data_IF_159881628940
#
_entry.id   IF_159881628940
#
_cell.length_a   1.000
_cell.length_b   1.000
_cell.length_c   1.000
_cell.angle_alpha   90.00
_cell.angle_beta   90.00
_cell.angle_gamma   90.00
#
_symmetry.space_group_name_H-M   'P 1'
#
loop_
_entity.id
_entity.type
_entity.pdbx_description
1 polymer ?
#
# COMPACT_ATOMS: atom_id res chain seq x y z
N UNK A 1 12.11 0.93 -1.08
CA UNK A 1 10.74 1.67 -0.73
C UNK A 1 9.92 0.71 -2.20
N UNK A 2 8.90 0.38 -1.62
CA UNK A 2 7.96 -0.13 -2.41
C UNK A 2 6.81 0.26 -2.96
N UNK A 3 6.70 1.09 -3.77
CA UNK A 3 5.26 1.83 -4.78
C UNK A 3 4.38 0.92 -5.22
N UNK A 4 3.36 0.85 -4.85
CA UNK A 4 2.49 0.30 -6.14
C UNK A 4 1.45 1.29 -6.67
N UNK A 5 1.51 0.72 -8.01
CA UNK A 5 0.34 1.81 -9.30
C UNK A 5 -1.20 1.36 -8.99
N UNK A 6 -1.54 2.19 -9.10
CA UNK A 6 -3.23 2.55 -9.39
C UNK A 6 -3.36 1.88 -10.59
N UNK A 7 -4.93 1.22 -10.63
CA UNK A 7 -5.44 0.79 -11.69
C UNK A 7 -4.91 1.88 -12.77
N UNK A 8 -5.65 3.24 -12.86
CA UNK A 8 -5.60 4.04 -13.47
C UNK A 8 -4.10 4.85 -13.69
N UNK A 9 -3.72 5.05 -15.03
CA UNK A 9 -2.36 5.40 -15.27
C UNK A 9 -2.21 7.11 -14.51
N UNK A 10 -3.12 7.91 -14.81
CA UNK A 10 -2.83 9.41 -14.32
C UNK A 10 -2.81 9.08 -12.89
N UNK A 11 -3.24 8.62 -11.72
CA UNK A 11 -2.68 8.04 -10.59
C UNK A 11 -2.14 7.53 -10.03
N UNK A 12 -1.67 6.66 -10.87
CA UNK A 12 -0.11 6.19 -11.05
C UNK A 12 1.15 7.41 -11.14
N UNK A 13 0.88 7.80 -12.02
CA UNK A 13 1.73 8.75 -12.40
C UNK A 13 1.84 10.05 -11.67
N UNK A 14 0.83 10.33 -10.66
CA UNK A 14 0.65 11.60 -9.70
C UNK A 14 1.14 10.80 -8.44
N UNK A 15 1.68 9.20 -7.88
CA UNK A 15 1.67 8.54 -6.88
C UNK A 15 3.66 8.82 -7.09
N UNK A 16 3.60 8.23 -8.61
CA UNK A 16 5.34 8.40 -8.92
C UNK A 16 6.18 9.96 -8.84
N UNK A 17 5.39 11.33 -9.21
CA UNK A 17 5.97 12.30 -9.09
C UNK A 17 5.50 12.89 -7.64
N UNK A 18 5.26 12.63 -6.62
CA UNK A 18 5.33 12.62 -5.70
C UNK A 18 6.38 11.99 -5.00
N UNK A 19 6.65 10.69 -5.11
CA UNK A 19 7.67 10.16 -4.70
C UNK A 19 8.82 10.50 -5.33
N UNK A 20 8.92 11.05 -6.45
CA UNK A 20 10.45 11.78 -7.06
C UNK A 20 10.44 12.92 -6.37
N UNK A 21 9.44 13.90 -6.60
CA UNK A 21 9.43 15.26 -5.24
C UNK A 21 9.95 15.02 -4.59
N UNK A 22 9.43 14.33 -3.59
CA UNK A 22 10.00 14.10 -2.17
C UNK A 22 11.57 13.69 -2.05
N UNK A 23 11.79 12.47 -2.58
CA UNK A 23 13.15 12.41 -2.76
C UNK A 23 14.09 13.36 -2.95
N UNK A 24 13.35 14.23 -4.02
CA UNK A 24 14.27 15.29 -4.22
C UNK A 24 14.47 16.53 -3.41
N UNK A 25 13.33 16.95 -2.59
CA UNK A 25 13.29 17.66 -1.25
C UNK A 25 14.02 17.49 0.06
N UNK A 26 13.72 15.66 -0.37
CA UNK A 26 14.48 15.30 1.46
C UNK A 26 16.06 15.18 0.79
N UNK A 27 16.36 15.06 -0.51
CA UNK A 27 17.67 14.34 -0.62
C UNK A 27 17.81 12.30 -0.46
N UNK A 28 16.70 12.46 -0.27
CA UNK A 28 16.47 10.48 -0.07
C UNK A 28 17.13 9.67 -1.26
N UNK A 29 17.83 8.88 -1.07
CA UNK A 29 18.47 8.18 -2.47
C UNK A 29 18.06 6.76 -2.22
N UNK A 30 17.09 6.41 -1.22
CA UNK A 30 16.79 4.86 -1.42
C UNK A 30 15.96 4.67 -3.04
N UNK A 31 16.43 3.10 -3.10
CA UNK A 31 15.86 2.58 -4.12
C UNK A 31 14.55 2.16 -4.17
N UNK A 32 13.93 2.58 -5.20
CA UNK A 32 12.33 2.50 -5.65
C UNK A 32 11.91 1.25 -6.68
N UNK A 33 11.32 0.08 -5.56
CA UNK A 33 10.70 -0.77 -6.39
C UNK A 33 9.31 -0.27 -7.12
N UNK A 34 9.24 -0.40 -8.17
CA UNK A 34 7.94 -0.68 -8.74
C UNK A 34 6.91 -1.27 -8.41
N UNK A 35 5.95 -1.69 -8.65
CA UNK A 35 5.15 -2.53 -9.08
C UNK A 35 3.97 -1.90 -9.55
N UNK A 36 3.25 -1.77 -11.19
CA UNK A 36 2.43 -1.25 -11.64
C UNK A 36 1.12 -2.71 -11.47
N UNK A 37 -0.15 -1.78 -11.47
CA UNK A 37 -1.27 -2.68 -11.51
C UNK A 37 -1.53 -3.54 -12.45
N UNK A 38 -1.75 -4.88 -12.20
CA UNK A 38 -1.81 -5.47 -13.34
C UNK A 38 -2.62 -5.52 -14.81
N UNK A 39 -3.46 -4.81 -14.23
CA UNK A 39 -4.16 -4.12 -15.24
C UNK A 39 -3.91 -2.92 -16.11
N UNK A 40 -2.87 -1.78 -15.54
CA UNK A 40 -2.52 -0.87 -16.11
C UNK A 40 -1.18 -1.59 -17.26
N UNK A 41 -1.75 -1.05 -18.59
CA UNK A 41 -0.69 -1.29 -19.81
C UNK A 41 -0.17 -0.50 -20.09
N UNK A 42 0.28 0.79 -19.35
CA UNK A 42 1.25 1.88 -19.36
C UNK A 42 2.93 1.16 -19.62
N UNK A 43 3.32 1.89 -20.68
CA UNK A 43 4.87 1.47 -20.96
C UNK A 43 5.74 2.36 -19.88
N UNK A 44 5.81 1.23 -18.96
CA UNK A 44 6.68 1.99 -17.42
C UNK A 44 7.78 2.42 -17.58
N UNK A 45 8.14 1.33 -18.34
CA UNK A 45 10.27 1.32 -18.40
C UNK A 45 10.13 2.84 -19.19
N UNK A 46 9.50 3.70 -19.49
CA UNK A 46 9.75 4.88 -20.68
C UNK A 46 9.67 6.21 -19.32
N UNK A 47 8.53 6.15 -18.45
CA UNK A 47 8.12 6.93 -17.47
C UNK A 47 9.18 7.12 -16.14
N UNK A 48 9.72 6.06 -15.87
CA UNK A 48 10.53 5.87 -14.74
C UNK A 48 11.54 6.20 -14.90
N UNK A 49 12.25 7.18 -14.08
CA UNK A 49 13.82 7.95 -14.37
C UNK A 49 14.23 7.10 -12.88
N UNK A 50 15.63 6.92 -13.37
CA UNK A 50 16.85 6.82 -12.32
C UNK A 50 16.71 5.99 -11.28
N UNK A 51 16.28 5.96 -10.15
CA UNK A 51 16.39 4.94 -8.73
C UNK A 51 14.78 4.03 -8.74
N UNK A 52 14.36 4.60 -9.70
CA UNK A 52 13.38 3.48 -9.79
C UNK A 52 13.18 1.51 -10.72
N UNK A 53 12.94 0.46 -9.97
CA UNK A 53 13.50 -0.53 -10.50
C UNK A 53 11.80 -1.14 -10.63
N UNK A 54 11.21 -1.64 -12.19
CA UNK A 54 10.09 -1.74 -12.49
C UNK A 54 10.18 -3.67 -12.04
N UNK A 55 9.01 -4.18 -11.49
CA UNK A 55 9.11 -5.41 -11.09
C UNK A 55 7.59 -5.86 -11.17
N UNK A 56 7.54 -7.22 -11.51
CA UNK A 56 6.29 -8.00 -11.48
C UNK A 56 6.16 -8.91 -10.07
N UNK A 57 6.76 -8.96 -9.48
CA UNK A 57 7.59 -10.44 -8.91
C UNK A 57 5.72 -10.15 -7.37
N UNK A 58 5.57 -11.03 -7.04
CA UNK A 58 4.54 -11.06 -5.89
C UNK A 58 4.80 -10.21 -5.22
N UNK A 59 3.47 -9.57 -4.47
CA UNK A 59 3.96 -8.53 -2.92
C UNK A 59 5.06 -9.26 -2.22
N UNK A 60 4.35 -10.63 -1.65
CA UNK A 60 5.00 -11.74 -0.51
C UNK A 60 6.26 -11.63 -0.52
N UNK A 61 7.05 -11.46 -1.87
CA UNK A 61 8.18 -11.55 -2.32
C UNK A 61 9.08 -9.86 -1.87
N UNK A 62 7.88 -8.92 -2.63
CA UNK A 62 8.36 -7.85 -2.58
C UNK A 62 8.22 -6.97 -0.84
N UNK A 63 7.55 -7.50 -0.02
CA UNK A 63 7.12 -7.34 1.37
C UNK A 63 8.41 -7.78 1.90
N UNK A 64 9.88 -8.61 1.49
CA UNK A 64 10.87 -9.18 1.93
C UNK A 64 11.85 -8.21 2.20
N UNK A 65 11.68 -7.69 0.70
CA UNK A 65 12.85 -6.60 -0.12
C UNK A 65 12.60 -5.05 0.38
N UNK A 66 11.36 -4.90 1.11
CA UNK A 66 11.53 -3.53 1.28
C UNK A 66 11.02 -3.15 3.12
N UNK A 67 11.14 -1.90 3.74
CA UNK A 67 10.07 -1.83 4.54
C UNK A 67 9.36 -0.93 4.90
N UNK A 68 8.95 0.10 3.73
CA UNK A 68 8.01 1.15 3.34
C UNK A 68 7.55 0.97 2.12
N UNK A 69 6.10 0.96 2.20
CA UNK A 69 5.11 0.37 0.82
C UNK A 69 4.08 2.10 0.83
N UNK A 70 4.46 2.37 -0.72
CA UNK A 70 3.25 3.58 -0.56
C UNK A 70 2.32 2.81 -1.84
N UNK A 71 1.18 3.03 -1.08
CA UNK A 71 -0.07 2.70 -2.35
C UNK A 71 -0.83 3.61 -2.68
N UNK A 72 -1.64 4.01 -3.60
CA UNK A 72 -3.31 4.39 -3.58
C UNK A 72 -4.15 3.94 -2.38
N UNK A 73 -4.85 4.84 -2.26
CA UNK A 73 -5.97 4.98 -0.87
C UNK A 73 -6.75 3.87 -1.46
N UNK A 74 -7.21 3.25 -2.56
CA UNK A 74 -8.37 2.20 -2.68
C UNK A 74 -7.39 1.07 -3.16
N UNK A 75 -6.08 0.92 -2.98
CA UNK A 75 -5.62 -0.58 -2.90
C UNK A 75 -5.15 -1.18 -1.42
N UNK A 76 -5.72 -2.73 -1.94
CA UNK A 76 -5.22 -3.63 -1.00
C UNK A 76 -4.03 -4.16 -0.77
N UNK A 77 -2.91 -3.59 -1.54
CA UNK A 77 -1.46 -3.98 -1.24
C UNK A 77 -0.75 -2.99 0.05
N UNK A 78 -2.00 -1.78 0.30
CA UNK A 78 -1.56 -1.29 1.73
C UNK A 78 -1.83 -1.66 2.63
N UNK A 79 -3.00 -2.28 2.95
CA UNK A 79 -3.53 -3.64 3.75
C UNK A 79 -2.65 -4.53 3.86
N UNK A 80 -2.49 -4.99 2.98
CA UNK A 80 -1.26 -6.42 3.26
C UNK A 80 -0.06 -6.14 3.34
N UNK A 81 0.54 -4.69 3.05
CA UNK A 81 1.95 -4.03 3.63
C UNK A 81 1.56 -4.26 4.76
N UNK A 82 0.93 -3.63 5.67
CA UNK A 82 0.26 -3.30 6.89
C UNK A 82 0.56 -4.65 7.62
N UNK A 83 -0.42 -5.63 7.11
CA UNK A 83 -0.58 -6.90 7.98
C UNK A 83 0.80 -7.51 8.13
N UNK A 84 1.74 -7.34 6.88
CA UNK A 84 3.05 -7.74 6.74
C UNK A 84 4.35 -6.89 7.86
N UNK A 85 3.52 -6.39 8.48
CA UNK A 85 4.65 -5.19 9.89
C UNK A 85 5.63 -4.34 8.74
N UNK A 86 5.22 -3.88 7.38
CA UNK A 86 5.46 -2.68 6.38
C UNK A 86 5.23 -1.50 6.93
N UNK A 87 5.83 -0.41 7.02
CA UNK A 87 4.86 1.35 6.92
C UNK A 87 4.53 1.27 5.51
N UNK A 88 3.18 1.07 6.01
CA UNK A 88 2.07 1.30 4.79
C UNK A 88 1.46 2.86 4.78
N UNK A 89 2.21 3.08 3.12
CA UNK A 89 1.11 4.83 3.32
C UNK A 89 0.39 5.05 2.54
N UNK A 90 -0.22 5.72 2.42
CA UNK A 90 -1.58 5.80 1.59
C UNK A 90 -1.85 7.01 1.29
N UNK A 91 -1.59 7.07 -0.63
CA UNK A 91 -2.01 8.41 -1.01
C UNK A 91 -2.98 8.98 -1.12
N UNK A 92 -3.44 10.09 -0.52
CA UNK A 92 -5.02 10.39 -0.51
C UNK A 92 -4.91 11.41 -2.15
N UNK A 93 -5.88 11.19 -2.72
CA UNK A 93 -5.95 11.73 -4.03
C UNK A 93 -7.63 12.73 -3.63
N UNK A 94 -8.04 13.59 -3.79
CA UNK A 94 -9.01 14.88 -3.52
C UNK A 94 -9.64 14.59 -5.11
N UNK A 95 -9.40 13.93 -6.27
CA UNK A 95 -10.38 13.89 -6.79
C UNK A 95 -11.20 12.10 -6.73
N UNK A 96 -10.26 11.19 -5.57
CA UNK A 96 -11.26 10.11 -5.08
C UNK A 96 -11.37 10.08 -4.04
N UNK A 97 -12.16 8.85 -3.55
CA UNK A 97 -12.61 8.62 -2.49
C UNK A 97 -11.76 7.37 -1.89
N UNK A 98 -11.69 7.81 -0.32
CA UNK A 98 -10.89 7.47 0.14
C UNK A 98 -11.43 5.69 1.14
N UNK A 99 -10.95 4.90 0.40
CA UNK A 99 -11.66 3.94 0.37
C UNK A 99 -10.84 2.86 0.62
N UNK A 100 -9.57 3.34 1.61
CA UNK A 100 -8.93 2.30 2.17
C UNK A 100 -9.28 1.87 3.40
N UNK A 101 -9.09 0.38 3.16
CA UNK A 101 -9.48 -0.28 4.61
C UNK A 101 -8.82 -0.17 5.97
N UNK A 102 -7.58 0.51 5.62
CA UNK A 102 -6.80 1.38 6.84
C UNK A 102 -7.45 2.34 7.30
N UNK A 103 -8.44 2.74 6.97
CA UNK A 103 -9.41 3.96 7.61
C UNK A 103 -9.89 3.81 9.42
N UNK A 104 -9.22 4.59 10.31
CA UNK A 104 -9.26 3.94 11.70
C UNK A 104 -8.48 3.34 12.23
N UNK A 105 -7.10 3.17 11.47
CA UNK A 105 -6.52 2.09 11.73
C UNK A 105 -5.14 3.69 12.63
N UNK A 106 -4.91 3.06 13.86
CA UNK A 106 -3.88 3.99 14.47
C UNK A 106 -2.76 4.56 13.77
N UNK A 107 -1.71 3.22 13.59
CA UNK A 107 -0.61 3.09 12.68
C UNK A 107 -0.60 3.40 11.38
N UNK A 108 -1.61 3.55 10.43
CA UNK A 108 -1.63 3.70 9.38
C UNK A 108 -1.07 5.22 8.76
N UNK A 109 -0.53 5.21 7.71
CA UNK A 109 -0.10 6.95 7.35
C UNK A 109 -0.98 7.02 6.27
N UNK A 110 -1.60 8.47 6.02
CA UNK A 110 -2.22 8.92 5.65
C UNK A 110 -1.36 10.25 4.64
N UNK A 111 -1.39 10.22 3.37
CA UNK A 111 -0.41 11.40 3.13
C UNK A 111 -1.06 11.99 1.63
N UNK A 112 -1.09 13.39 1.41
CA UNK A 112 -1.74 14.29 0.31
C UNK A 112 -1.26 15.13 -0.23
N UNK A 113 -0.04 15.25 -0.14
CA UNK A 113 1.08 16.07 -0.78
C UNK A 113 2.49 15.61 -0.59
N UNK A 114 3.72 16.10 -1.60
CA UNK A 114 5.12 15.69 -1.13
C UNK A 114 5.52 16.11 0.46
N UNK A 115 4.97 17.46 0.89
CA UNK A 115 5.46 17.54 2.08
C UNK A 115 5.55 17.03 3.24
N UNK A 116 3.85 16.15 3.53
CA UNK A 116 3.01 15.13 4.06
C UNK A 116 4.24 13.73 3.99
N UNK A 117 4.66 13.40 2.48
CA UNK A 117 5.20 12.35 2.55
C UNK A 117 6.71 12.62 2.97
N UNK A 118 7.46 13.53 2.60
CA UNK A 118 8.80 13.81 2.90
C UNK A 118 8.64 13.65 4.81
N UNK A 119 7.80 14.05 5.49
CA UNK A 119 7.56 14.21 6.81
C UNK A 119 7.40 12.49 7.58
N UNK A 120 6.70 12.27 6.65
CA UNK A 120 6.42 10.84 7.44
C UNK A 120 7.87 9.60 6.80
N UNK A 121 9.03 10.00 5.69
CA UNK A 121 9.93 9.02 5.34
C UNK A 121 10.98 9.87 5.61
N UNK A 122 11.15 10.78 6.52
CA UNK A 122 11.97 11.39 7.31
C UNK A 122 11.49 10.88 8.63
N UNK A 123 11.11 10.83 9.39
CA UNK A 123 10.43 11.10 10.92
C UNK A 123 10.58 9.32 11.28
N UNK A 124 11.35 8.15 10.35
CA UNK A 124 12.09 7.09 10.68
C UNK A 124 11.12 6.25 11.38
N UNK A 125 9.45 5.85 11.33
CA UNK A 125 8.26 5.60 12.61
C UNK A 125 8.98 4.54 12.61
N UNK A 126 8.73 4.02 14.19
CA UNK A 126 9.08 2.54 14.84
C UNK A 126 7.54 2.10 14.46
N UNK A 127 7.89 1.15 13.24
CA UNK A 127 6.48 -0.15 12.99
C UNK A 127 6.65 -0.88 14.62
N UNK A 128 5.44 0.01 15.14
CA UNK A 128 5.18 -0.84 16.45
C UNK A 128 4.55 -2.30 16.26
N UNK A 129 5.11 -2.81 16.63
CA UNK A 129 4.96 -4.79 16.52
C UNK A 129 3.92 -4.61 17.50
N UNK A 130 2.83 -4.49 17.01
CA UNK A 130 0.98 -4.74 17.53
C UNK A 130 0.50 -5.98 16.76
N UNK A 131 -0.30 -6.80 17.21
CA UNK A 131 -1.04 -8.12 16.84
C UNK A 131 -2.13 -7.33 15.67
N UNK A 132 -1.72 -7.75 14.81
CA UNK A 132 -1.89 -6.24 13.18
C UNK A 132 -3.00 -7.64 12.50
N UNK A 133 -3.11 -8.67 13.21
CA UNK A 133 -3.88 -9.46 12.88
C UNK A 133 -5.74 -9.58 13.52
N UNK A 134 -5.50 -8.84 14.36
CA UNK A 134 -6.91 -8.07 15.00
C UNK A 134 -7.91 -7.43 13.88
N UNK A 135 -6.94 -7.05 12.73
CA UNK A 135 -7.90 -6.29 11.95
C UNK A 135 -8.95 -7.19 10.73
N UNK A 136 -8.26 -8.98 10.80
CA UNK A 136 -8.60 -10.03 10.23
C UNK A 136 -9.12 -10.92 11.19
N UNK A 137 -9.97 -11.34 11.01
CA UNK A 137 -11.18 -12.80 11.56
C UNK A 137 -10.25 -13.56 11.06
N UNK A 138 -9.05 -14.03 11.09
CA UNK A 138 -8.90 -15.11 10.23
C UNK A 138 -8.75 -16.57 11.58
N UNK A 139 -9.40 -17.35 10.76
CA UNK A 139 -9.92 -18.71 11.71
C UNK A 139 -9.51 -19.66 10.64
N UNK A 140 -8.32 -20.52 10.90
CA UNK A 140 -7.95 -21.12 9.87
C UNK A 140 -9.10 -22.86 10.02
N UNK A 141 -10.08 -22.84 11.15
CA UNK A 141 -10.79 -23.50 11.01
C UNK A 141 -12.22 -23.48 10.53
N UNK A 142 -12.45 -21.51 9.95
CA UNK A 142 -13.61 -21.32 9.26
C UNK A 142 -14.78 -21.51 10.15
N UNK A 143 -14.95 -21.71 11.60
CA UNK A 143 -15.68 -22.04 12.83
C UNK A 143 -16.92 -20.75 12.38
N UNK A 144 -16.87 -19.71 11.99
CA UNK A 144 -17.55 -18.79 11.86
C UNK A 144 -18.29 -18.81 10.69
N UNK A 145 -17.85 -19.54 9.71
CA UNK A 145 -18.22 -19.43 8.20
C UNK A 145 -19.30 -20.52 8.34
N UNK A 146 -18.58 -21.60 9.01
CA UNK A 146 -19.41 -22.95 9.06
C UNK A 146 -20.82 -22.84 9.95
N UNK A 147 -20.49 -22.40 11.04
CA UNK A 147 -21.71 -21.45 11.48
C UNK A 147 -22.92 -20.78 10.83
N UNK A 148 -21.86 -20.03 10.22
CA UNK A 148 -23.55 -19.15 9.79
C UNK A 148 -23.87 -19.93 8.34
N UNK A 149 -23.28 -20.65 8.06
CA UNK A 149 -23.60 -21.97 6.74
C UNK A 149 -25.05 -22.51 7.02
N UNK A 150 -24.59 -22.81 9.06
CA UNK A 150 -25.40 -23.91 9.28
C UNK A 150 -27.12 -23.12 9.57
N UNK A 151 -26.59 -22.00 9.47
CA UNK A 151 -27.85 -21.50 10.67
C UNK A 151 -29.04 -21.04 9.36
N UNK A 152 -28.66 -20.74 8.33
CA UNK A 152 -29.16 -20.31 6.74
C UNK A 152 -29.56 -21.56 6.06
N UNK A 153 -29.53 -23.01 6.55
CA UNK A 153 -30.86 -23.80 6.47
C UNK A 153 -32.48 -23.51 6.65
N UNK A 154 -33.11 -24.26 5.87
CA UNK A 154 -34.47 -24.01 5.61
C UNK A 154 -35.16 -24.32 7.03
N UNK A 155 -35.18 -23.34 8.05
CA UNK A 155 -36.82 -23.33 9.04
C UNK A 155 -37.70 -23.93 8.41
N UNK A 156 -38.18 -25.13 8.55
CA UNK A 156 -39.26 -26.11 7.79
C UNK A 156 -40.35 -25.74 9.10
#
# INVERSE_FOLDING_TARGET
>A
ILVLGDFFTHLTKRIISLVVESQQLSGDRRNILFKPHPLNREPWGDVLGGNFTLTNAPLSELFTLCSIVIAPSASTGALEAYCANKLAISILDPSTLNLTPLRGVEDAMFVKNRDELVKVLMATPKTKSGDRQQLFFTDANLTRWSQALNQSGPQN
#
